data_IF_310237887958
#
_entry.id   IF_310237887958
#
_cell.length_a   1.000
_cell.length_b   1.000
_cell.length_c   1.000
_cell.angle_alpha   90.00
_cell.angle_beta   90.00
_cell.angle_gamma   90.00
#
_symmetry.space_group_name_H-M   'P 1'
#
loop_
_entity.id
_entity.type
_entity.pdbx_description
1 polymer ?
#
# COMPACT_ATOMS: atom_id res chain seq x y z
N UNK A 1 -26.25 -25.92 -0.79
CA UNK A 1 -24.54 -25.54 -0.47
C UNK A 1 -24.42 -24.73 0.58
N UNK A 2 -23.74 -25.06 1.70
CA UNK A 2 -23.47 -24.49 2.72
C UNK A 2 -21.52 -24.27 2.31
N UNK A 3 -21.03 -23.28 2.14
CA UNK A 3 -19.61 -22.81 2.11
C UNK A 3 -19.34 -22.92 3.49
N UNK A 4 -18.96 -23.39 3.92
CA UNK A 4 -17.98 -23.85 5.56
C UNK A 4 -16.64 -23.06 5.07
N UNK A 5 -16.59 -21.99 5.35
CA UNK A 5 -15.28 -21.03 5.81
C UNK A 5 -15.23 -21.92 7.21
N UNK A 6 -13.76 -22.21 7.73
CA UNK A 6 -13.65 -22.55 9.17
C UNK A 6 -13.19 -21.31 9.97
N UNK A 7 -14.09 -20.85 10.81
CA UNK A 7 -13.71 -20.08 11.09
C UNK A 7 -13.21 -20.03 12.59
N UNK A 8 -12.08 -20.14 12.92
CA UNK A 8 -11.42 -20.61 14.04
C UNK A 8 -12.04 -19.84 15.24
N UNK A 9 -12.45 -19.95 16.03
CA UNK A 9 -13.21 -19.77 17.15
C UNK A 9 -13.51 -20.69 17.82
N UNK A 10 -12.47 -21.46 19.16
CA UNK A 10 -12.56 -22.19 20.22
C UNK A 10 -11.44 -22.83 20.81
N UNK A 11 -10.92 -23.03 22.03
CA UNK A 11 -10.14 -22.44 23.20
C UNK A 11 -9.43 -23.99 22.63
N UNK A 12 -9.57 -24.76 21.94
CA UNK A 12 -8.53 -26.04 21.47
C UNK A 12 -7.44 -25.67 20.38
N UNK A 13 -6.33 -26.63 20.50
CA UNK A 13 -5.85 -26.63 19.13
C UNK A 13 -5.72 -27.23 18.33
N UNK A 14 -5.37 -27.29 17.18
CA UNK A 14 -5.26 -28.66 16.06
C UNK A 14 -4.80 -29.35 15.88
N UNK A 15 -5.07 -30.94 15.69
CA UNK A 15 -4.69 -31.73 16.19
C UNK A 15 -4.20 -32.26 14.60
N UNK A 16 -2.47 -32.90 14.16
CA UNK A 16 -2.18 -32.99 12.94
C UNK A 16 -1.43 -34.30 13.25
N UNK A 17 -1.95 -34.85 12.12
CA UNK A 17 -1.24 -36.74 11.76
C UNK A 17 -0.20 -36.35 11.09
N UNK A 18 1.17 -36.66 11.68
CA UNK A 18 2.55 -36.36 10.70
C UNK A 18 3.18 -37.96 11.34
N UNK A 19 3.52 -39.09 9.56
CA UNK A 19 4.31 -40.04 10.32
C UNK A 19 3.76 -40.51 11.04
N UNK A 20 2.75 -40.99 10.97
CA UNK A 20 0.97 -42.24 12.41
C UNK A 20 1.29 -41.16 13.24
N UNK A 21 1.62 -40.11 14.01
CA UNK A 21 1.78 -38.99 15.14
C UNK A 21 0.31 -38.23 15.20
N UNK A 22 -0.24 -38.37 16.05
CA UNK A 22 -1.08 -37.04 16.21
C UNK A 22 -0.02 -35.88 16.78
N UNK A 23 -0.06 -34.65 16.32
CA UNK A 23 0.65 -33.73 16.45
C UNK A 23 -0.13 -32.69 16.99
N UNK A 24 -0.21 -32.14 18.26
CA UNK A 24 -1.12 -31.18 18.75
C UNK A 24 -0.61 -29.69 18.62
N UNK A 25 -1.12 -28.59 18.10
CA UNK A 25 -0.37 -27.49 18.10
C UNK A 25 -1.61 -26.25 18.15
N UNK A 26 -0.99 -25.00 17.92
CA UNK A 26 -1.86 -23.72 18.24
C UNK A 26 -1.44 -22.79 17.14
N UNK A 27 -2.02 -22.86 16.00
CA UNK A 27 -1.54 -21.97 15.17
C UNK A 27 -1.53 -20.19 15.19
N UNK A 28 -0.77 -19.77 15.51
CA UNK A 28 -1.02 -18.48 16.03
C UNK A 28 -0.75 -17.38 15.14
N UNK A 29 -1.65 -16.33 14.29
CA UNK A 29 -1.79 -15.96 13.21
C UNK A 29 -1.41 -14.66 13.72
N UNK A 30 -0.65 -13.78 13.51
CA UNK A 30 -0.46 -12.16 14.03
C UNK A 30 -0.59 -11.37 12.75
N UNK A 31 -1.33 -10.32 12.95
CA UNK A 31 -1.49 -9.19 11.94
C UNK A 31 -1.80 -8.02 12.82
N UNK A 32 -1.04 -6.93 11.85
CA UNK A 32 -1.23 -5.58 12.72
C UNK A 32 -1.36 -4.63 10.96
N UNK A 33 -2.94 -4.18 11.16
CA UNK A 33 -2.86 -3.18 9.97
C UNK A 33 -2.58 -1.77 10.45
N UNK A 34 -1.59 -1.25 9.73
CA UNK A 34 -2.18 0.10 10.55
C UNK A 34 -0.45 0.86 9.37
N UNK A 35 -0.77 2.54 9.32
CA UNK A 35 -0.34 2.98 7.77
C UNK A 35 1.49 2.80 8.00
N UNK A 36 1.94 3.62 6.87
CA UNK A 36 3.59 3.05 6.58
C UNK A 36 4.57 3.38 8.26
N UNK A 37 4.10 5.39 8.52
CA UNK A 37 4.70 5.75 9.95
C UNK A 37 4.44 4.50 11.04
N UNK A 38 3.27 4.02 11.32
CA UNK A 38 3.23 3.21 12.18
C UNK A 38 4.02 1.45 12.21
N UNK A 39 4.06 1.29 10.72
CA UNK A 39 4.74 -0.32 10.80
C UNK A 39 6.31 -0.07 10.88
N UNK A 40 6.51 1.57 10.84
CA UNK A 40 8.27 1.93 10.76
C UNK A 40 8.27 2.25 11.96
N UNK A 41 7.27 2.32 12.86
CA UNK A 41 8.07 2.08 14.37
C UNK A 41 7.82 0.84 15.02
N UNK A 42 6.86 -0.22 14.68
CA UNK A 42 6.77 -1.41 15.12
C UNK A 42 7.63 -2.52 14.65
N UNK A 43 8.83 -2.11 13.43
CA UNK A 43 10.03 -2.91 13.34
C UNK A 43 11.11 -2.13 13.38
N UNK A 44 11.01 -0.48 14.21
CA UNK A 44 12.13 0.16 14.61
C UNK A 44 12.91 0.93 13.16
N UNK A 45 12.30 0.67 11.95
CA UNK A 45 12.75 1.26 10.88
C UNK A 45 12.95 3.10 10.52
N UNK A 46 13.76 3.49 10.22
CA UNK A 46 13.62 5.19 9.94
C UNK A 46 12.45 5.50 8.97
N UNK A 47 12.03 6.48 9.48
CA UNK A 47 10.46 7.26 9.28
C UNK A 47 10.37 8.02 8.28
N UNK A 48 11.27 7.92 7.22
CA UNK A 48 11.73 8.39 6.40
C UNK A 48 11.65 7.92 4.54
N UNK A 49 11.21 8.48 3.73
CA UNK A 49 11.04 7.76 2.60
C UNK A 49 12.39 8.08 1.98
N UNK A 50 13.17 9.67 2.20
CA UNK A 50 14.73 9.76 2.49
C UNK A 50 15.52 8.95 2.93
N UNK A 51 15.42 8.03 3.62
CA UNK A 51 16.01 7.01 4.04
C UNK A 51 16.35 5.99 2.80
N UNK A 52 18.08 5.70 2.74
CA UNK A 52 18.63 4.69 1.91
C UNK A 52 17.44 3.35 1.84
N UNK A 53 17.07 2.85 3.03
CA UNK A 53 16.51 1.92 2.88
C UNK A 53 15.05 1.94 3.62
N UNK A 54 14.02 2.85 2.50
CA UNK A 54 13.60 3.30 3.09
C UNK A 54 11.88 1.91 3.08
N UNK A 55 12.12 1.00 3.01
CA UNK A 55 11.14 -0.57 2.93
C UNK A 55 11.60 -0.88 4.77
N UNK A 56 10.01 -1.22 4.83
CA UNK A 56 10.20 -1.64 6.17
C UNK A 56 9.97 -3.26 6.21
N UNK A 57 9.87 -3.18 4.73
CA UNK A 57 9.58 -4.87 4.47
C UNK A 57 10.95 -5.82 3.88
N UNK A 58 11.84 -4.79 3.39
CA UNK A 58 12.97 -5.05 2.51
C UNK A 58 13.99 -4.30 2.54
N UNK A 59 14.77 -4.90 2.54
CA UNK A 59 16.68 -4.21 2.73
C UNK A 59 16.62 -3.33 1.11
N UNK A 60 15.55 -2.93 0.24
CA UNK A 60 15.64 -2.47 -1.01
C UNK A 60 16.64 -0.94 -0.67
N UNK A 61 17.51 -0.40 -1.64
CA UNK A 61 18.09 0.55 -1.52
C UNK A 61 17.00 1.91 -2.26
N UNK A 62 17.02 2.90 -1.80
CA UNK A 62 16.02 4.21 -2.57
C UNK A 62 16.64 4.33 -4.18
N UNK A 63 17.48 4.09 -4.57
CA UNK A 63 18.15 3.83 -5.91
C UNK A 63 17.60 2.86 -6.79
N UNK A 64 17.47 1.98 -6.09
CA UNK A 64 16.47 0.48 -6.76
C UNK A 64 15.52 0.72 -6.84
N UNK A 65 14.74 1.08 -6.00
CA UNK A 65 13.04 1.17 -5.95
C UNK A 65 12.26 0.89 -7.24
N UNK A 66 13.28 1.61 -8.45
CA UNK A 66 12.36 1.78 -9.85
C UNK A 66 12.37 0.52 -11.07
N UNK A 67 13.69 -0.16 -10.35
CA UNK A 67 13.78 -1.56 -10.57
C UNK A 67 14.09 -2.65 -9.83
N UNK A 68 13.10 -2.96 -8.88
CA UNK A 68 13.08 -3.52 -8.19
C UNK A 68 12.52 -5.37 -8.76
N UNK A 69 13.18 -5.92 -8.72
CA UNK A 69 13.68 -7.69 -9.01
C UNK A 69 13.00 -8.29 -7.90
N UNK A 70 11.72 -8.89 -7.57
CA UNK A 70 11.46 -9.73 -6.50
C UNK A 70 12.53 -11.06 -6.05
N UNK A 71 12.93 -11.26 -6.71
CA UNK A 71 13.55 -12.71 -6.84
C UNK A 71 15.04 -12.06 -5.96
N UNK A 72 15.42 -11.01 -6.14
CA UNK A 72 16.68 -10.46 -5.54
C UNK A 72 16.14 -9.71 -4.22
N UNK A 73 14.95 -9.78 -3.85
CA UNK A 73 14.38 -8.91 -2.43
C UNK A 73 15.48 -9.66 -1.36
N UNK A 74 16.57 -8.94 -0.18
CA UNK A 74 16.39 -9.42 1.08
C UNK A 74 15.18 -8.59 1.87
N UNK A 75 14.60 -10.18 2.63
CA UNK A 75 13.33 -9.53 3.33
C UNK A 75 14.12 -8.98 4.60
N UNK A 76 13.53 -8.09 5.43
CA UNK A 76 13.87 -7.95 6.44
C UNK A 76 12.97 -8.82 7.47
N UNK A 77 14.11 -9.68 8.95
CA UNK A 77 13.28 -10.34 9.73
C UNK A 77 14.09 -10.10 11.37
N UNK A 78 13.53 -11.03 12.02
CA UNK A 78 14.23 -10.91 13.55
C UNK A 78 15.77 -10.90 13.34
N UNK A 79 16.14 -12.16 12.56
CA UNK A 79 17.71 -12.22 12.32
C UNK A 79 18.65 -11.50 11.80
N UNK A 80 18.11 -11.03 10.82
CA UNK A 80 19.43 -10.16 10.21
C UNK A 80 19.18 -8.96 10.70
N UNK A 81 17.82 -8.59 11.17
CA UNK A 81 18.24 -7.14 11.90
C UNK A 81 18.80 -6.88 13.28
N UNK A 82 18.35 -8.14 13.74
CA UNK A 82 19.27 -8.45 14.83
C UNK A 82 20.91 -8.25 14.81
N UNK A 83 21.29 -9.13 13.54
CA UNK A 83 22.88 -8.91 13.23
C UNK A 83 23.33 -7.22 13.34
N UNK A 84 22.71 -6.65 12.22
CA UNK A 84 22.76 -5.45 12.24
C UNK A 84 22.65 -4.13 13.42
N UNK A 85 21.91 -5.23 14.45
CA UNK A 85 21.82 -3.79 15.59
C UNK A 85 22.90 -4.13 16.40
N UNK A 86 23.44 -5.95 16.46
CA UNK A 86 24.66 -6.15 17.29
C UNK A 86 25.94 -5.88 16.82
N UNK A 87 26.34 -5.75 15.78
CA UNK A 87 27.32 -5.04 14.99
C UNK A 87 27.78 -3.66 14.49
N UNK A 88 26.41 -2.79 15.51
CA UNK A 88 26.65 -1.51 15.47
C UNK A 88 26.38 -1.03 14.28
N UNK A 89 26.01 -1.76 13.06
CA UNK A 89 25.73 -1.36 12.07
C UNK A 89 24.02 -0.86 11.93
N UNK A 90 22.88 -0.57 12.23
CA UNK A 90 21.94 -0.40 12.50
C UNK A 90 21.50 0.53 11.00
N UNK A 91 22.48 1.80 10.83
CA UNK A 91 21.91 3.03 9.82
C UNK A 91 22.23 2.18 8.39
N UNK A 92 23.54 1.25 8.32
CA UNK A 92 23.66 0.20 6.94
C UNK A 92 22.04 -0.51 7.09
N UNK A 93 21.27 -0.80 7.75
CA UNK A 93 20.19 -1.13 6.95
C UNK A 93 18.78 -0.25 7.35
N UNK A 94 19.07 0.97 7.10
CA UNK A 94 17.44 2.33 7.93
C UNK A 94 16.92 1.56 9.20
N UNK A 95 17.94 1.23 10.34
CA UNK A 95 17.39 0.75 11.04
C UNK A 95 17.65 1.53 12.86
N UNK A 96 16.41 2.00 13.33
CA UNK A 96 17.06 2.87 15.12
C UNK A 96 17.53 2.34 15.67
N UNK A 97 18.60 3.00 16.34
CA UNK A 97 19.62 1.96 17.15
C UNK A 97 19.43 1.68 19.00
N UNK A 98 17.74 0.69 18.84
CA UNK A 98 16.95 0.31 19.88
C UNK A 98 16.74 -0.98 19.71
N UNK A 99 16.70 -1.84 20.53
CA UNK A 99 16.23 -3.25 21.00
C UNK A 99 14.68 -3.37 20.27
N UNK A 100 14.49 -3.95 19.57
CA UNK A 100 13.07 -4.47 19.20
C UNK A 100 12.94 -5.12 20.13
N UNK A 101 11.37 -5.07 21.09
CA UNK A 101 10.48 -5.64 21.85
C UNK A 101 10.42 -7.08 21.15
N UNK A 102 9.68 -6.99 19.87
CA UNK A 102 8.78 -7.66 18.99
C UNK A 102 9.83 -9.41 18.82
N UNK A 103 11.34 -8.71 18.72
CA UNK A 103 12.16 -9.79 18.30
C UNK A 103 12.35 -10.89 18.88
N UNK A 104 12.21 -10.55 20.72
CA UNK A 104 11.93 -11.73 21.54
C UNK A 104 10.60 -12.91 21.70
N UNK A 105 9.31 -12.18 20.85
CA UNK A 105 8.05 -12.92 20.54
C UNK A 105 8.35 -14.51 19.88
N UNK A 106 8.42 -15.33 20.39
CA UNK A 106 8.74 -16.59 19.69
C UNK A 106 7.27 -16.58 18.58
N UNK A 107 7.60 -17.12 17.45
CA UNK A 107 7.19 -17.30 15.98
C UNK A 107 6.36 -16.48 15.69
N UNK A 108 7.36 -15.27 16.33
CA UNK A 108 6.38 -13.36 15.54
C UNK A 108 7.96 -12.77 14.24
N UNK A 109 6.98 -12.38 13.34
CA UNK A 109 8.31 -11.88 12.68
C UNK A 109 7.88 -10.53 11.88
N UNK A 110 8.27 -9.35 13.00
CA UNK A 110 7.28 -7.93 12.89
C UNK A 110 7.38 -7.43 11.32
N UNK A 111 8.26 -7.97 10.46
CA UNK A 111 8.30 -6.93 9.24
C UNK A 111 7.43 -7.65 8.47
N UNK A 112 6.86 -8.82 8.69
CA UNK A 112 5.97 -9.48 7.91
C UNK A 112 4.70 -9.97 8.68
N UNK A 113 4.38 -9.23 9.76
CA UNK A 113 2.90 -9.33 10.53
C UNK A 113 2.52 -7.82 10.37
N UNK A 114 3.12 -6.95 9.69
CA UNK A 114 2.84 -5.33 9.54
C UNK A 114 1.60 -6.00 8.20
N UNK A 115 0.49 -5.17 7.80
CA UNK A 115 -0.14 -5.10 6.61
C UNK A 115 -0.75 -4.10 6.27
N UNK A 116 0.00 -3.25 5.06
CA UNK A 116 -0.45 -1.90 4.55
C UNK A 116 -2.01 -1.58 4.78
N UNK A 117 -2.00 -0.62 5.86
CA UNK A 117 -3.67 0.25 5.35
C UNK A 117 -3.82 0.46 4.30
N UNK A 118 -5.19 -0.49 3.83
CA UNK A 118 -5.59 0.22 1.97
C UNK A 118 -5.99 1.56 2.21
N UNK A 119 -6.60 2.29 3.39
CA UNK A 119 -7.11 3.31 3.19
C UNK A 119 -6.20 4.54 2.88
N UNK A 120 -4.93 4.59 3.75
CA UNK A 120 -4.15 5.12 3.61
C UNK A 120 -3.24 5.22 2.30
N UNK A 121 -2.48 3.66 1.77
CA UNK A 121 -1.80 3.59 0.98
C UNK A 121 -2.34 3.83 -0.57
N UNK A 122 -3.48 3.49 -0.58
CA UNK A 122 -4.20 3.49 -1.78
C UNK A 122 -5.54 4.66 -2.21
N UNK A 123 -6.84 4.73 -1.41
CA UNK A 123 -7.50 5.44 -0.89
C UNK A 123 -7.37 7.42 -0.92
N UNK A 124 -6.93 7.28 -0.01
CA UNK A 124 -6.31 8.34 0.63
C UNK A 124 -4.49 8.64 -0.17
N UNK A 125 -3.89 7.58 -0.63
CA UNK A 125 -2.56 8.05 -1.24
C UNK A 125 -2.38 7.97 -2.62
N UNK A 126 -2.46 6.95 -2.93
CA UNK A 126 -1.70 6.59 -4.49
C UNK A 126 -2.62 6.99 -5.26
N UNK A 127 -4.22 7.12 -5.48
CA UNK A 127 -5.36 7.30 -5.83
C UNK A 127 -5.59 8.75 -5.74
N UNK A 128 -5.29 9.60 -4.58
CA UNK A 128 -5.37 11.19 -4.55
C UNK A 128 -3.92 11.44 -5.61
N UNK A 129 -2.88 11.10 -5.29
CA UNK A 129 -2.05 11.72 -6.04
C UNK A 129 -1.88 11.41 -7.24
N UNK A 130 -2.76 10.68 -8.18
CA UNK A 130 -2.97 10.35 -9.67
C UNK A 130 -3.90 11.27 -9.76
N UNK A 131 -4.90 11.64 -9.05
CA UNK A 131 -6.09 12.61 -9.36
C UNK A 131 -5.23 14.30 -9.34
N UNK A 132 -4.24 14.09 -8.30
CA UNK A 132 -3.71 15.71 -8.44
C UNK A 132 -2.68 15.99 -9.32
N UNK A 133 -1.90 14.83 -9.69
CA UNK A 133 -0.83 14.99 -11.00
C UNK A 133 -1.80 15.03 -12.00
N UNK A 134 -2.39 14.18 -12.31
CA UNK A 134 -3.36 13.94 -13.55
C UNK A 134 -3.72 15.70 -14.00
N UNK A 135 -4.26 16.12 -12.93
CA UNK A 135 -5.15 17.42 -12.81
C UNK A 135 -3.95 18.60 -13.31
N UNK A 136 -2.77 18.13 -12.64
CA UNK A 136 -1.62 19.52 -12.83
C UNK A 136 -1.35 19.26 -14.63
N UNK A 137 -1.23 18.12 -14.71
CA UNK A 137 -0.75 17.66 -16.10
C UNK A 137 -1.57 18.62 -17.25
N UNK A 138 -2.88 18.06 -17.06
CA UNK A 138 -3.82 18.88 -17.90
C UNK A 138 -3.90 20.50 -17.78
N UNK A 139 -3.71 20.91 -16.35
CA UNK A 139 -3.32 22.35 -16.82
C UNK A 139 -2.11 22.97 -17.51
N UNK A 140 -1.17 22.36 -17.29
CA UNK A 140 -0.44 22.77 -18.72
C UNK A 140 -0.32 22.20 -19.94
N UNK A 141 -1.48 21.52 -20.60
CA UNK A 141 -1.80 21.37 -21.99
C UNK A 141 -2.58 22.63 -22.62
N UNK A 142 -2.91 22.82 -23.48
CA UNK A 142 -3.62 23.96 -24.18
C UNK A 142 -4.84 23.44 -24.16
N UNK A 143 -6.11 24.76 -24.20
CA UNK A 143 -7.23 24.48 -23.70
C UNK A 143 -7.78 24.38 -22.62
N UNK A 144 -9.15 23.48 -22.17
CA UNK A 144 -10.17 23.38 -21.41
C UNK A 144 -9.97 22.50 -20.65
N UNK A 145 -8.89 21.67 -20.59
CA UNK A 145 -9.07 20.08 -20.58
C UNK A 145 -9.79 19.47 -18.76
N UNK A 146 -8.76 20.21 -18.28
CA UNK A 146 -9.83 20.40 -16.41
C UNK A 146 -11.15 20.67 -16.60
N UNK A 147 -11.52 21.60 -17.34
CA UNK A 147 -13.14 21.84 -17.53
C UNK A 147 -14.17 21.01 -18.43
N UNK A 148 -13.10 20.56 -18.92
CA UNK A 148 -13.79 18.93 -20.03
C UNK A 148 -13.84 17.78 -19.23
N UNK A 149 -12.80 17.54 -18.12
CA UNK A 149 -12.80 16.68 -17.18
C UNK A 149 -13.85 16.32 -16.09
N UNK A 150 -14.26 18.03 -15.63
CA UNK A 150 -15.24 18.43 -14.78
C UNK A 150 -16.81 18.20 -15.44
N UNK A 151 -16.84 18.42 -16.66
CA UNK A 151 -18.06 18.15 -17.63
C UNK A 151 -18.25 16.47 -17.55
N UNK A 152 -17.27 15.60 -17.77
CA UNK A 152 -17.25 14.59 -18.10
C UNK A 152 -17.96 13.88 -16.81
N UNK A 153 -17.27 14.33 -15.40
CA UNK A 153 -17.89 13.73 -14.40
C UNK A 153 -19.46 14.22 -13.78
N UNK A 154 -19.57 15.59 -14.09
CA UNK A 154 -20.86 15.59 -14.07
C UNK A 154 -21.88 15.27 -15.12
N UNK A 155 -21.33 14.50 -16.09
CA UNK A 155 -22.12 13.72 -16.92
C UNK A 155 -22.74 12.10 -16.31
N UNK A 156 -22.21 11.77 -15.63
CA UNK A 156 -21.63 10.41 -14.90
C UNK A 156 -23.44 10.16 -14.57
N UNK A 157 -24.23 9.00 -15.07
CA UNK A 157 -25.19 9.02 -14.28
C UNK A 157 -25.06 8.54 -13.28
N UNK A 158 -26.54 8.64 -12.26
CA UNK A 158 -26.77 8.53 -11.03
C UNK A 158 -27.05 7.32 -11.23
N UNK A 159 -26.37 6.52 -10.02
CA UNK A 159 -26.28 4.73 -9.65
C UNK A 159 -26.68 4.89 -7.90
N UNK A 160 -27.54 3.96 -7.40
CA UNK A 160 -27.44 3.53 -5.78
C UNK A 160 -26.16 3.19 -5.37
N UNK A 161 -25.29 3.75 -4.43
CA UNK A 161 -24.08 3.53 -4.34
C UNK A 161 -22.98 3.93 -4.88
N UNK A 162 -23.36 5.01 -5.57
CA UNK A 162 -22.23 5.83 -6.40
C UNK A 162 -22.65 7.16 -6.12
N UNK A 163 -21.66 8.30 -5.40
CA UNK A 163 -21.38 9.29 -5.05
C UNK A 163 -21.90 10.21 -6.31
N UNK A 164 -21.90 11.26 -6.72
CA UNK A 164 -22.49 12.50 -7.47
C UNK A 164 -21.60 13.40 -7.25
N UNK A 165 -20.75 13.81 -8.28
CA UNK A 165 -19.57 14.36 -8.16
C UNK A 165 -20.17 16.11 -8.92
N UNK A 166 -20.84 16.79 -8.52
CA UNK A 166 -21.14 17.88 -9.59
C UNK A 166 -20.52 19.09 -9.77
N UNK A 167 -19.63 19.05 -9.22
CA UNK A 167 -18.76 20.26 -9.01
C UNK A 167 -17.34 19.79 -9.15
N UNK A 168 -16.95 18.35 -10.08
CA UNK A 168 -15.76 17.52 -10.16
C UNK A 168 -15.12 17.95 -9.54
N UNK A 169 -13.33 18.16 -9.96
CA UNK A 169 -12.15 17.85 -9.53
C UNK A 169 -11.72 18.76 -8.79
N UNK A 170 -12.91 19.90 -9.01
CA UNK A 170 -12.32 20.97 -8.04
C UNK A 170 -13.21 21.12 -6.98
N UNK A 171 -13.80 20.08 -6.67
CA UNK A 171 -14.46 19.37 -5.15
C UNK A 171 -13.68 18.73 -4.53
N UNK A 172 -12.41 18.77 -4.89
CA UNK A 172 -11.45 17.49 -4.40
C UNK A 172 -10.63 17.58 -2.72
N UNK A 173 -10.15 18.89 -2.81
CA UNK A 173 -9.68 19.43 -1.48
C UNK A 173 -9.84 18.90 0.02
N UNK A 174 -11.29 18.09 -0.29
CA UNK A 174 -11.66 17.39 0.75
C UNK A 174 -12.54 15.97 0.43
N UNK A 175 -11.82 15.40 0.12
CA UNK A 175 -12.60 13.78 -0.02
C UNK A 175 -12.76 13.32 0.84
N UNK A 176 -13.61 12.43 1.69
CA UNK A 176 -13.60 10.96 2.45
C UNK A 176 -12.85 9.99 1.40
N UNK A 177 -11.99 8.68 2.19
CA UNK A 177 -12.11 7.74 1.67
C UNK A 177 -13.31 7.25 0.75
N UNK A 178 -13.94 7.06 1.32
CA UNK A 178 -15.00 6.39 0.55
C UNK A 178 -15.44 7.11 -0.86
N UNK A 179 -15.47 8.61 -1.23
CA UNK A 179 -15.48 9.31 -2.09
C UNK A 179 -14.67 9.42 -3.42
N UNK A 180 -13.31 9.15 -2.51
CA UNK A 180 -11.94 8.06 -3.26
C UNK A 180 -12.28 6.86 -3.95
N UNK A 181 -12.72 6.10 -3.48
CA UNK A 181 -13.19 4.60 -3.79
C UNK A 181 -14.48 4.91 -4.83
N UNK A 182 -15.33 6.12 -4.68
CA UNK A 182 -16.35 5.95 -5.80
C UNK A 182 -15.97 6.72 -7.02
N UNK A 183 -15.23 8.22 -6.70
CA UNK A 183 -14.24 8.59 -7.71
C UNK A 183 -13.41 7.24 -8.49
N UNK A 184 -12.56 6.65 -7.84
CA UNK A 184 -11.94 5.45 -9.06
C UNK A 184 -12.85 4.65 -10.23
N UNK A 185 -14.17 4.36 -9.50
CA UNK A 185 -14.92 3.84 -10.42
C UNK A 185 -15.43 4.23 -11.69
N UNK A 186 -15.10 5.54 -11.22
CA UNK A 186 -15.77 6.50 -12.31
C UNK A 186 -14.27 6.91 -13.38
N UNK A 187 -13.31 7.25 -12.97
CA UNK A 187 -12.29 8.02 -13.47
C UNK A 187 -11.74 7.71 -14.86
N UNK A 188 -11.54 5.95 -14.94
CA UNK A 188 -11.21 5.82 -16.15
C UNK A 188 -11.93 6.29 -17.21
N UNK A 189 -13.29 6.33 -17.09
CA UNK A 189 -14.31 6.84 -18.13
C UNK A 189 -13.85 8.05 -18.70
N UNK A 190 -14.13 9.23 -17.39
CA UNK A 190 -13.58 10.71 -17.33
C UNK A 190 -11.98 11.11 -18.17
N UNK A 191 -10.99 10.28 -18.08
CA UNK A 191 -9.58 10.44 -18.45
C UNK A 191 -9.36 9.65 -19.75
N UNK A 192 -10.71 8.83 -20.36
CA UNK A 192 -10.19 8.22 -21.63
C UNK A 192 -10.63 9.36 -22.47
N UNK A 193 -9.94 9.07 -23.62
CA UNK A 193 -9.48 10.25 -24.59
C UNK A 193 -10.23 11.72 -24.49
N UNK A 194 -9.34 12.21 -23.16
CA UNK A 194 -9.44 13.17 -22.64
C UNK A 194 -8.89 14.23 -23.81
N UNK A 195 -7.44 13.54 -23.72
CA UNK A 195 -6.12 14.16 -24.52
C UNK A 195 -5.49 13.21 -25.62
N UNK A 196 -5.79 13.64 -26.70
CA UNK A 196 -5.07 12.89 -28.01
C UNK A 196 -3.64 14.25 -28.06
N UNK A 197 -2.32 13.43 -27.73
CA UNK A 197 -1.94 13.80 -29.15
C UNK A 197 -1.78 13.48 -30.16
N UNK A 198 -1.11 15.01 -31.07
CA UNK A 198 -1.19 14.53 -32.32
C UNK A 198 0.25 13.61 -32.81
N UNK A 199 -0.15 12.46 -32.83
CA UNK A 199 1.01 11.73 -32.87
C UNK A 199 1.04 11.55 -34.47
N UNK A 200 0.79 12.01 -35.13
CA UNK A 200 1.43 12.49 -36.32
C UNK A 200 2.27 13.38 -36.47
N UNK A 201 2.99 13.58 -35.18
CA UNK A 201 4.12 14.49 -35.49
C UNK A 201 5.11 13.46 -34.95
N UNK A 202 5.22 12.38 -34.38
CA UNK A 202 6.34 11.44 -34.07
C UNK A 202 6.60 10.31 -35.03
N UNK A 203 6.81 11.14 -36.41
CA UNK A 203 7.63 10.38 -37.37
C UNK A 203 9.29 9.63 -36.91
N UNK A 204 9.33 8.64 -37.05
CA UNK A 204 10.53 8.03 -36.60
C UNK A 204 11.85 8.26 -37.54
#
# INVERSE_FOLDING_TARGET
MQNNYPLFQGDGGVDFNIDDKDVWFFPRISTIICDWPEACTFSLTYKSANSNYPCHFCLVQKEDLIDIRKDQLILRDHVNMKEYFNNGTSNSAGLEHVDNYFWNIPNLNIYTATVPDRMHHLDLGLFKYQIEFTTELLKLKPGKLVDDMNKRIAKIPKHSGLKVFKKGVQSLSRLTASEYRDMMKIMVFVVDGLYSEDLSNIRN
#
